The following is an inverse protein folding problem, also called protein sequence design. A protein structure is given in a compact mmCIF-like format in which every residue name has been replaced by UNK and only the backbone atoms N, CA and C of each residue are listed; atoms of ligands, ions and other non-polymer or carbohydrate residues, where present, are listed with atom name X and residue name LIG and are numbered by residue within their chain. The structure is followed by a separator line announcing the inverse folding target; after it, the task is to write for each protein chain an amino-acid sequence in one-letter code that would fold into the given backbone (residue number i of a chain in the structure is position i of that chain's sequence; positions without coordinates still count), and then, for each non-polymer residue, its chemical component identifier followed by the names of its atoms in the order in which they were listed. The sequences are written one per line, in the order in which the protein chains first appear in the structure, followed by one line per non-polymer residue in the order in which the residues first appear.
data_IF_428310811074
#
_entry.id   IF_428310811074
#
_cell.length_a   1.000
_cell.length_b   1.000
_cell.length_c   1.000
_cell.angle_alpha   90.00
_cell.angle_beta   90.00
_cell.angle_gamma   90.00
#
_symmetry.space_group_name_H-M   'P 1'
#
loop_
_entity.id
_entity.type
_entity.pdbx_description
1 polymer ?
#
# COMPACT_ATOMS: atom_id res chain seq x y z
N UNK A 1 24.18 0.24 11.66
CA UNK A 1 24.47 1.54 10.93
C UNK A 1 24.01 0.59 9.18
N UNK A 2 22.97 -0.27 8.92
CA UNK A 2 22.93 -1.12 7.87
C UNK A 2 21.71 -0.70 7.54
N UNK A 3 20.60 -1.09 8.40
CA UNK A 3 18.90 -0.65 8.09
C UNK A 3 18.97 0.83 7.16
N UNK A 4 19.66 1.57 7.59
CA UNK A 4 19.45 2.84 6.89
C UNK A 4 20.06 2.88 6.36
N UNK A 5 21.62 2.44 5.68
CA UNK A 5 22.03 2.90 4.34
C UNK A 5 21.21 1.34 3.61
N UNK A 6 20.60 0.48 3.82
CA UNK A 6 19.74 -0.14 3.09
C UNK A 6 18.21 0.38 2.30
N UNK A 7 17.80 1.02 3.29
CA UNK A 7 16.58 1.86 2.83
C UNK A 7 16.70 3.23 1.73
N UNK A 8 17.97 3.78 2.44
CA UNK A 8 18.67 4.56 1.50
C UNK A 8 18.23 4.26 -0.37
N UNK A 9 19.31 2.80 0.26
CA UNK A 9 19.47 2.46 -1.70
C UNK A 9 18.15 1.93 -2.36
N UNK A 10 17.83 1.48 -1.81
CA UNK A 10 16.35 0.89 -1.65
C UNK A 10 14.72 2.03 -1.85
N UNK A 11 15.36 3.38 -1.37
CA UNK A 11 14.19 4.38 -1.14
C UNK A 11 13.79 4.17 -2.17
N UNK A 12 13.37 4.27 -3.94
CA UNK A 12 12.63 4.61 -4.66
C UNK A 12 11.51 3.36 -4.88
N UNK A 13 11.83 2.30 -4.69
CA UNK A 13 11.04 1.23 -4.36
C UNK A 13 10.00 0.90 -3.30
N UNK A 14 10.29 1.37 -1.90
CA UNK A 14 10.00 1.44 -0.59
C UNK A 14 8.69 2.67 -0.89
N UNK A 15 9.15 4.07 -1.27
CA UNK A 15 8.40 4.75 -1.93
C UNK A 15 7.73 4.64 -2.55
N UNK A 16 7.57 4.14 -3.47
CA UNK A 16 6.64 3.57 -4.35
C UNK A 16 5.32 2.39 -4.29
N UNK A 17 5.86 2.20 -3.37
CA UNK A 17 4.77 1.20 -2.41
C UNK A 17 4.02 1.74 -1.29
N UNK A 18 4.65 3.02 -0.83
CA UNK A 18 4.40 3.48 0.07
C UNK A 18 2.86 4.67 -0.27
N UNK A 19 3.47 5.27 -1.19
CA UNK A 19 2.39 5.99 -2.37
C UNK A 19 1.68 5.59 -2.66
N UNK A 20 0.74 4.30 -3.19
CA UNK A 20 0.01 2.99 -3.53
C UNK A 20 -0.62 2.86 -1.95
N UNK A 21 0.00 2.53 -0.97
CA UNK A 21 -0.44 2.63 0.14
C UNK A 21 -1.25 3.49 0.89
N UNK A 22 -0.77 4.91 0.41
CA UNK A 22 -1.87 6.60 0.39
C UNK A 22 -3.05 6.71 -0.30
N UNK A 23 -2.47 5.93 -1.52
CA UNK A 23 -3.57 6.25 -2.51
C UNK A 23 -4.49 5.26 -2.12
N UNK A 24 -4.40 4.21 -1.91
CA UNK A 24 -5.30 2.81 -1.34
C UNK A 24 -6.10 3.60 -0.28
N UNK A 25 -5.59 4.38 0.93
CA UNK A 25 -6.22 4.68 1.62
C UNK A 25 -7.33 5.82 1.66
N UNK A 26 -6.52 6.43 0.36
CA UNK A 26 -7.06 7.67 0.25
C UNK A 26 -8.67 7.31 -0.23
N UNK A 27 -8.63 6.51 -1.26
CA UNK A 27 -9.84 5.97 -1.90
C UNK A 27 -10.63 5.34 -0.67
N UNK A 28 -10.42 4.56 0.22
CA UNK A 28 -11.04 4.27 1.41
C UNK A 28 -11.87 5.23 1.67
N UNK A 29 -10.86 5.95 2.12
CA UNK A 29 -11.96 7.52 3.12
C UNK A 29 -12.74 8.26 1.69
N UNK A 30 -12.16 8.27 0.70
CA UNK A 30 -13.27 8.89 -0.65
C UNK A 30 -14.60 7.97 -0.45
N UNK A 31 -14.22 7.14 -0.29
CA UNK A 31 -15.65 5.91 -0.61
C UNK A 31 -16.57 5.70 0.56
N UNK A 32 -16.00 5.60 1.95
CA UNK A 32 -16.68 5.92 3.04
C UNK A 32 -17.14 7.15 2.61
N UNK A 33 -16.56 8.51 3.13
CA UNK A 33 -17.47 9.54 2.84
C UNK A 33 -18.75 9.82 1.98
N UNK A 34 -18.35 8.77 0.61
CA UNK A 34 -19.66 9.19 -0.09
C UNK A 34 -20.17 7.87 -0.04
N UNK A 35 -20.23 6.96 0.62
CA UNK A 35 -20.84 5.77 0.74
C UNK A 35 -22.39 5.91 0.56
N UNK A 36 -23.30 7.02 0.93
CA UNK A 36 -24.58 7.48 0.65
C UNK A 36 -25.35 7.60 -0.48
N UNK A 37 -24.34 8.52 -1.78
CA UNK A 37 -24.55 8.64 -2.72
C UNK A 37 -23.32 7.28 -4.04
N UNK A 38 -22.71 6.10 -3.47
CA UNK A 38 -22.29 5.44 -4.16
C UNK A 38 -23.23 3.74 -3.92
N UNK A 39 -23.49 2.93 -5.33
CA UNK A 39 -24.22 1.63 -4.67
C UNK A 39 -23.01 0.88 -3.98
N UNK A 40 -24.14 0.15 -3.47
CA UNK A 40 -23.26 -0.66 -2.02
C UNK A 40 -22.16 -1.40 -3.11
N UNK A 41 -22.54 -2.21 -4.29
CA UNK A 41 -21.91 -2.89 -4.64
C UNK A 41 -20.39 -2.28 -5.35
N UNK A 42 -20.60 -1.24 -5.68
CA UNK A 42 -18.97 -0.26 -6.19
C UNK A 42 -18.44 -0.16 -4.94
N UNK A 43 -19.06 -0.07 -3.72
CA UNK A 43 -18.52 0.49 -2.74
C UNK A 43 -17.92 -1.06 -1.73
N UNK A 44 -18.08 -2.11 -1.97
CA UNK A 44 -17.95 -3.24 -1.81
C UNK A 44 -16.60 -3.58 -2.52
N UNK A 45 -16.75 -4.01 -3.78
CA UNK A 45 -15.72 -3.74 -4.90
C UNK A 45 -14.82 -2.85 -4.43
N UNK A 46 -14.45 -1.32 -4.42
CA UNK A 46 -13.86 -0.76 -4.22
C UNK A 46 -12.65 -0.95 -2.91
N UNK A 47 -13.36 -0.90 -1.72
CA UNK A 47 -12.78 -1.67 -0.83
C UNK A 47 -12.45 -2.75 -0.62
N UNK A 48 -12.88 -3.82 -1.55
CA UNK A 48 -11.84 -4.97 -1.23
C UNK A 48 -10.54 -5.06 -2.32
N UNK A 49 -10.60 -4.09 -3.23
CA UNK A 49 -9.40 -3.62 -3.70
C UNK A 49 -8.48 -3.15 -3.36
N UNK A 50 -8.51 -1.81 -2.69
CA UNK A 50 -7.93 -1.46 -2.23
C UNK A 50 -7.47 -2.21 -1.06
N UNK A 51 -8.24 -3.23 0.27
CA UNK A 51 -7.68 -3.99 1.06
C UNK A 51 -6.51 -5.25 0.10
N UNK A 52 -6.87 -5.33 -0.71
CA UNK A 52 -6.00 -5.97 -1.56
C UNK A 52 -4.48 -5.75 -1.91
N UNK A 53 -4.90 -4.87 -2.71
CA UNK A 53 -3.69 -3.13 -2.87
C UNK A 53 -2.55 -3.33 -1.65
N UNK A 54 -3.08 -2.78 -0.36
CA UNK A 54 -2.61 -2.72 0.40
C UNK A 54 -2.03 -3.78 0.96
N UNK A 55 -2.24 -5.20 1.27
CA UNK A 55 -1.94 -6.42 1.46
C UNK A 55 -0.57 -6.62 1.09
N UNK A 56 -0.81 -6.75 -0.18
CA UNK A 56 -0.18 -7.07 -1.44
C UNK A 56 1.75 -6.42 -1.33
N UNK A 57 1.08 -4.76 -1.24
CA UNK A 57 2.27 -3.88 -0.92
C UNK A 57 3.02 -3.93 0.60
N UNK A 58 2.18 -3.82 1.63
CA UNK A 58 2.99 -4.49 2.84
C UNK A 58 3.66 -5.76 2.63
N UNK A 59 3.20 -7.07 1.69
CA UNK A 59 4.36 -7.99 1.47
C UNK A 59 5.24 -8.11 0.71
N UNK A 60 4.85 -7.19 -0.44
CA UNK A 60 6.03 -6.58 -1.39
C UNK A 60 7.46 -5.70 -0.01
N UNK A 61 6.81 -4.73 0.35
CA UNK A 61 7.86 -3.96 1.07
C UNK A 61 8.60 -5.20 2.25
N UNK A 62 7.87 -6.15 2.84
CA UNK A 62 8.71 -6.85 3.83
C UNK A 62 9.64 -8.09 2.98
N UNK A 63 8.88 -8.49 1.90
CA UNK A 63 10.10 -9.21 0.96
C UNK A 63 11.42 -8.79 0.92
N UNK A 64 11.21 -7.14 -0.02
CA UNK A 64 11.86 -6.17 -0.47
C UNK A 64 13.13 -6.02 0.42
N UNK A 65 12.90 -5.82 1.77
CA UNK A 65 12.93 -5.21 3.39
C UNK A 65 14.04 -6.71 3.90
N UNK A 66 13.62 -7.99 3.68
CA UNK A 66 14.20 -8.95 4.25
C UNK A 66 14.80 -9.91 2.97
N UNK A 67 14.92 -9.76 1.64
CA UNK A 67 15.85 -10.33 0.86
C UNK A 67 16.71 -9.19 0.71
N UNK A 68 17.01 -7.92 1.13
CA UNK A 68 17.95 -7.46 0.63
C UNK A 68 19.03 -7.01 1.96
N UNK A 69 18.49 -7.50 3.12
CA UNK A 69 19.37 -7.62 4.36
C UNK A 69 20.14 -9.04 4.17
N UNK A 70 19.67 -10.23 3.39
CA UNK A 70 20.81 -11.28 3.18
C UNK A 70 21.21 -11.51 1.74
N UNK A 71 21.71 -10.44 1.53
CA UNK A 71 22.54 -10.16 0.64
C UNK A 71 23.72 -9.23 0.70
#
# INVERSE_FOLDING_TARGET
MDLWFMLKERSGFLSFFLIIILLSIFLLVATWKNRTNIPKSSTAIITLLSTIFIVVSLIAMIVIISFGYNS
#
